data_IF_364279065479
#
_entry.id   IF_364279065479
#
_cell.length_a   1.000
_cell.length_b   1.000
_cell.length_c   1.000
_cell.angle_alpha   90.00
_cell.angle_beta   90.00
_cell.angle_gamma   90.00
#
_symmetry.space_group_name_H-M   'P 1'
#
loop_
_entity.id
_entity.type
_entity.pdbx_description
1 polymer ?
#
# COMPACT_ATOMS: atom_id res chain seq x y z
N UNK A 1 9.77 -27.90 -1.97
CA UNK A 1 8.64 -28.79 -1.35
C UNK A 1 7.56 -27.94 -1.35
N UNK A 2 6.36 -28.60 -2.07
CA UNK A 2 5.14 -27.56 -2.58
C UNK A 2 4.15 -27.54 -0.71
N UNK A 3 4.26 -26.18 -0.40
CA UNK A 3 3.85 -26.08 0.96
C UNK A 3 2.49 -27.09 0.89
N UNK A 4 1.77 -27.22 2.48
CA UNK A 4 0.53 -28.00 2.65
C UNK A 4 -0.22 -26.84 2.77
N UNK A 5 -1.91 -26.74 1.74
CA UNK A 5 -2.62 -26.42 1.94
C UNK A 5 -3.36 -25.68 2.90
N UNK A 6 -3.47 -24.13 3.00
CA UNK A 6 -3.93 -23.69 4.45
C UNK A 6 -5.22 -24.39 4.37
N UNK A 7 -5.90 -24.58 5.67
CA UNK A 7 -7.01 -25.73 6.08
C UNK A 7 -7.43 -24.44 6.63
N UNK A 8 -9.15 -24.84 6.38
CA UNK A 8 -10.08 -23.55 6.89
C UNK A 8 -9.97 -23.47 8.85
N UNK A 9 -10.24 -22.45 9.21
CA UNK A 9 -9.42 -22.06 10.79
C UNK A 9 -11.59 -21.76 10.97
N UNK A 10 -12.19 -22.37 12.36
CA UNK A 10 -12.87 -22.12 13.07
C UNK A 10 -12.96 -22.28 14.32
N UNK A 11 -13.66 -21.62 15.20
CA UNK A 11 -13.84 -21.42 16.74
C UNK A 11 -13.49 -23.13 16.97
N UNK A 12 -12.42 -22.45 18.29
CA UNK A 12 -11.93 -23.84 18.95
C UNK A 12 -10.75 -24.58 18.13
N UNK A 13 -10.45 -23.96 17.10
CA UNK A 13 -8.96 -24.21 16.50
C UNK A 13 -8.07 -23.62 17.62
N UNK A 14 -6.63 -23.93 17.45
CA UNK A 14 -5.41 -23.36 17.88
C UNK A 14 -4.16 -24.04 17.29
N UNK A 15 -2.94 -23.15 17.40
CA UNK A 15 -1.65 -23.43 16.56
C UNK A 15 -1.14 -22.10 15.80
N UNK A 16 -0.17 -21.93 15.35
CA UNK A 16 0.57 -21.03 14.75
C UNK A 16 -0.28 -20.52 13.38
N UNK A 17 -0.97 -21.20 13.02
CA UNK A 17 -2.20 -21.00 11.94
C UNK A 17 -2.66 -19.49 12.02
N UNK A 18 -3.49 -19.90 12.93
CA UNK A 18 -4.39 -19.33 14.03
C UNK A 18 -4.02 -17.73 14.57
N UNK A 19 -2.70 -17.68 15.24
CA UNK A 19 -1.78 -16.67 15.18
C UNK A 19 -1.66 -16.00 14.16
N UNK A 20 -1.20 -16.30 13.19
CA UNK A 20 -1.27 -15.94 11.55
C UNK A 20 -2.02 -15.07 11.31
N UNK A 21 -3.28 -16.09 11.40
CA UNK A 21 -4.57 -14.99 10.90
C UNK A 21 -4.82 -14.08 11.55
N UNK A 22 -4.72 -14.06 12.92
CA UNK A 22 -5.15 -12.93 13.77
C UNK A 22 -4.25 -11.59 13.43
N UNK A 23 -2.73 -12.16 13.48
CA UNK A 23 -2.02 -11.06 13.04
C UNK A 23 -1.88 -10.05 11.77
N UNK A 24 -2.53 -11.40 10.48
CA UNK A 24 -3.37 -10.56 9.54
C UNK A 24 -4.58 -9.77 9.56
N UNK A 25 -5.44 -10.16 10.03
CA UNK A 25 -6.34 -9.53 10.20
C UNK A 25 -6.47 -8.16 11.24
N UNK A 26 -5.66 -7.98 12.04
CA UNK A 26 -5.26 -7.27 13.23
C UNK A 26 -4.12 -6.05 12.39
N UNK A 27 -3.18 -6.26 11.26
CA UNK A 27 -2.88 -5.69 10.23
C UNK A 27 -3.75 -4.76 9.53
N UNK A 28 -4.79 -5.59 9.22
CA UNK A 28 -5.54 -5.04 8.16
C UNK A 28 -6.89 -3.70 8.93
N UNK A 29 -6.59 -3.96 9.90
CA UNK A 29 -7.93 -3.23 10.92
C UNK A 29 -8.72 -3.94 11.33
N UNK A 30 -8.80 -5.29 10.75
CA UNK A 30 -10.34 -6.04 11.40
C UNK A 30 -10.73 -6.64 12.70
N UNK A 31 -9.50 -6.52 13.32
CA UNK A 31 -8.94 -7.16 14.93
C UNK A 31 -8.29 -5.99 15.41
N UNK A 32 -9.38 -4.76 16.10
CA UNK A 32 -8.47 -3.66 16.78
C UNK A 32 -9.07 -3.86 18.09
N UNK A 33 -8.59 -5.30 18.72
CA UNK A 33 -8.56 -6.00 20.05
C UNK A 33 -7.07 -6.44 20.25
N UNK A 34 -6.61 -6.79 21.79
CA UNK A 34 -5.84 -7.62 21.53
C UNK A 34 -6.47 -9.03 22.13
N UNK A 35 -5.73 -10.04 21.35
CA UNK A 35 -6.32 -11.53 21.76
C UNK A 35 -5.82 -11.50 22.54
N UNK A 36 -6.80 -12.63 23.37
CA UNK A 36 -7.09 -13.16 24.81
C UNK A 36 -6.11 -13.82 24.63
N UNK A 37 -5.78 -15.08 23.51
CA UNK A 37 -4.55 -16.37 23.48
C UNK A 37 -4.47 -15.88 21.94
N UNK A 38 -3.10 -15.55 21.28
CA UNK A 38 -2.97 -15.13 19.93
C UNK A 38 -3.16 -16.55 19.24
N UNK A 39 -2.69 -17.57 19.88
CA UNK A 39 -2.99 -18.78 19.02
C UNK A 39 -4.23 -19.64 19.61
N UNK A 40 -5.45 -19.15 19.86
CA UNK A 40 -6.67 -19.21 19.68
C UNK A 40 -7.51 -18.87 19.04
N UNK A 41 -8.42 -19.80 18.74
CA UNK A 41 -9.57 -19.23 17.77
C UNK A 41 -10.85 -19.05 18.62
N UNK A 42 -10.89 -18.13 18.86
CA UNK A 42 -11.89 -17.53 20.01
C UNK A 42 -13.07 -16.48 19.20
N UNK A 43 -14.28 -16.36 20.06
CA UNK A 43 -15.14 -15.48 19.44
C UNK A 43 -14.71 -13.64 18.43
N UNK A 44 -13.58 -13.56 19.35
CA UNK A 44 -13.13 -12.44 18.85
C UNK A 44 -12.44 -12.53 17.74
N UNK A 45 -11.74 -13.64 17.23
CA UNK A 45 -10.90 -13.82 15.89
C UNK A 45 -12.07 -13.84 15.09
N UNK A 46 -13.31 -14.92 15.40
CA UNK A 46 -14.49 -15.18 14.38
C UNK A 46 -15.04 -13.85 14.62
N UNK A 47 -15.52 -12.62 15.35
CA UNK A 47 -15.99 -11.61 15.01
C UNK A 47 -14.70 -10.65 13.76
N UNK A 48 -13.60 -11.08 13.74
CA UNK A 48 -12.93 -10.33 12.27
C UNK A 48 -12.77 -10.92 11.50
N UNK A 49 -13.23 -12.26 11.39
CA UNK A 49 -13.47 -12.97 9.93
C UNK A 49 -14.65 -12.69 9.80
N UNK A 50 -15.81 -12.36 10.63
CA UNK A 50 -17.10 -12.10 10.04
C UNK A 50 -17.01 -10.47 9.37
N UNK A 51 -16.35 -9.59 10.14
CA UNK A 51 -16.25 -7.95 9.34
C UNK A 51 -14.71 -7.90 8.34
N UNK A 52 -13.98 -9.05 7.96
CA UNK A 52 -13.31 -9.67 6.98
C UNK A 52 -14.04 -10.12 5.59
N UNK A 53 -15.11 -10.48 5.94
CA UNK A 53 -16.47 -11.38 5.33
C UNK A 53 -17.10 -10.39 4.29
N UNK A 54 -17.46 -9.35 5.78
CA UNK A 54 -18.60 -8.34 4.99
C UNK A 54 -17.79 -7.65 3.87
N UNK A 55 -16.81 -6.91 4.26
CA UNK A 55 -15.53 -6.34 3.61
C UNK A 55 -16.11 -6.66 1.97
N UNK A 56 -15.85 -8.31 1.83
CA UNK A 56 -15.55 -8.38 0.72
C UNK A 56 -16.43 -9.49 0.39
N UNK A 57 -17.89 -9.20 0.20
CA UNK A 57 -19.10 -9.87 -0.17
C UNK A 57 -19.36 -11.19 0.16
N UNK A 58 -18.57 -11.79 1.26
CA UNK A 58 -18.68 -13.46 1.36
C UNK A 58 -20.08 -13.85 2.77
N UNK A 59 -19.95 -14.68 2.70
CA UNK A 59 -20.76 -15.13 3.48
C UNK A 59 -20.42 -14.75 5.08
N UNK A 60 -20.63 -14.15 5.96
CA UNK A 60 -20.13 -13.79 7.03
C UNK A 60 -20.20 -15.43 8.34
N UNK A 61 -20.16 -15.96 8.02
CA UNK A 61 -20.48 -17.04 8.68
C UNK A 61 -18.79 -16.88 10.42
N UNK A 62 -17.99 -15.96 9.98
CA UNK A 62 -16.78 -16.21 11.18
C UNK A 62 -16.14 -17.35 10.61
N UNK A 63 -15.74 -17.81 9.85
CA UNK A 63 -14.90 -19.46 9.76
C UNK A 63 -13.93 -19.17 8.02
N UNK A 64 -13.11 -19.51 8.19
CA UNK A 64 -12.14 -19.45 7.11
C UNK A 64 -12.58 -20.44 6.01
N UNK A 65 -13.59 -20.50 5.70
CA UNK A 65 -13.67 -21.55 4.70
C UNK A 65 -13.11 -21.32 3.33
N UNK A 66 -13.75 -21.71 2.38
CA UNK A 66 -12.85 -21.91 1.13
C UNK A 66 -12.62 -21.10 0.52
N UNK A 67 -13.65 -20.07 0.23
CA UNK A 67 -13.96 -18.43 -0.13
C UNK A 67 -13.31 -17.68 0.41
N UNK A 68 -13.39 -17.61 1.90
CA UNK A 68 -12.63 -17.01 2.36
C UNK A 68 -11.24 -17.21 2.37
N UNK A 69 -10.53 -18.40 2.48
CA UNK A 69 -8.93 -18.49 2.10
C UNK A 69 -8.93 -18.11 1.07
N UNK A 70 -9.56 -18.43 0.08
CA UNK A 70 -9.23 -17.66 -1.47
C UNK A 70 -9.21 -16.49 -1.70
N UNK A 71 -9.57 -15.99 -0.75
CA UNK A 71 -9.77 -14.31 -0.81
C UNK A 71 -8.94 -13.60 0.19
N UNK A 72 -8.53 -14.18 0.95
CA UNK A 72 -7.38 -14.17 1.73
C UNK A 72 -5.73 -14.47 1.12
N UNK A 73 -5.94 -15.27 0.44
CA UNK A 73 -4.85 -15.14 -0.33
C UNK A 73 -4.62 -14.38 -1.92
N UNK A 74 -5.43 -13.67 -2.02
CA UNK A 74 -5.04 -12.50 -3.27
C UNK A 74 -4.03 -11.67 -3.17
N UNK A 75 -3.65 -11.24 -3.90
CA UNK A 75 -2.54 -10.45 -3.40
C UNK A 75 -3.43 -9.14 -3.59
N UNK A 76 -2.44 -8.16 -2.83
CA UNK A 76 -3.02 -7.00 -2.46
C UNK A 76 -2.28 -5.56 -2.13
N UNK A 77 -2.68 -4.63 -1.78
CA UNK A 77 -2.44 -3.36 -1.05
C UNK A 77 -1.26 -3.73 0.27
N UNK A 78 -0.92 -3.54 1.33
CA UNK A 78 -0.43 -3.44 2.62
C UNK A 78 -0.90 -2.64 3.76
N UNK A 79 -1.53 -1.38 3.15
CA UNK A 79 -2.47 -0.39 3.67
C UNK A 79 -3.71 -1.13 4.47
N UNK A 80 -3.67 -0.72 5.77
CA UNK A 80 -5.06 -1.49 6.54
C UNK A 80 -6.14 -0.62 5.77
N UNK A 81 -6.94 -1.94 5.40
CA UNK A 81 -8.66 -2.08 4.93
C UNK A 81 -9.60 -1.04 5.89
N UNK A 82 -9.32 -0.98 6.77
CA UNK A 82 -10.09 -0.54 7.92
C UNK A 82 -9.37 0.87 8.36
N UNK A 83 -9.81 2.21 8.31
CA UNK A 83 -8.97 2.94 9.41
C UNK A 83 -9.55 2.82 11.02
N UNK A 84 -9.19 2.98 11.76
CA UNK A 84 -9.36 2.77 13.13
C UNK A 84 -10.58 3.44 13.72
N UNK A 85 -11.22 2.60 14.04
CA UNK A 85 -12.77 2.89 15.18
C UNK A 85 -13.50 2.84 13.68
N UNK A 86 -13.43 2.60 12.64
CA UNK A 86 -14.48 2.15 11.46
C UNK A 86 -15.53 0.63 12.14
N UNK A 87 -17.03 1.65 12.17
CA UNK A 87 -18.01 0.40 12.77
C UNK A 87 -18.16 -0.54 11.25
N UNK A 88 -18.37 0.08 9.89
CA UNK A 88 -19.16 -0.96 8.83
C UNK A 88 -17.91 -0.95 7.84
N UNK A 89 -18.23 -1.33 6.87
CA UNK A 89 -17.44 -1.47 5.79
C UNK A 89 -17.86 -0.23 4.69
N UNK A 90 -16.56 0.30 4.22
CA UNK A 90 -16.74 1.37 2.81
C UNK A 90 -17.42 1.37 2.09
N UNK A 91 -18.41 1.66 1.34
CA UNK A 91 -18.85 1.44 0.40
C UNK A 91 -19.22 2.30 -1.01
N UNK A 92 -17.97 3.52 -0.18
CA UNK A 92 -17.20 4.40 -1.24
C UNK A 92 -15.40 4.67 -0.70
N UNK A 93 -14.81 5.21 -1.37
CA UNK A 93 -13.91 5.07 -1.35
C UNK A 93 -13.51 6.59 0.45
N UNK A 94 -13.38 5.99 0.87
CA UNK A 94 -12.78 6.71 2.32
C UNK A 94 -11.77 7.67 2.02
N UNK A 95 -12.02 9.04 2.52
CA UNK A 95 -10.79 10.42 2.59
C UNK A 95 -10.20 10.44 4.19
N UNK A 96 -9.06 10.35 4.09
CA UNK A 96 -7.97 10.27 5.75
C UNK A 96 -7.60 12.02 5.84
N UNK A 97 -7.04 12.64 4.70
CA UNK A 97 -6.40 13.86 4.96
C UNK A 97 -5.93 14.17 3.49
N UNK A 98 -5.87 16.19 3.58
CA UNK A 98 -5.21 16.31 2.30
C UNK A 98 -3.34 16.57 3.05
N UNK A 99 -2.98 17.15 1.50
CA UNK A 99 -1.76 17.80 1.84
C UNK A 99 -2.60 19.04 2.19
N UNK A 100 -1.28 20.37 2.61
CA UNK A 100 -1.81 21.70 2.62
C UNK A 100 -1.63 22.10 1.42
N UNK A 101 -1.08 21.88 0.30
CA UNK A 101 -0.49 22.61 -0.74
C UNK A 101 -1.04 21.44 -1.66
N UNK A 102 -1.09 21.86 -3.21
CA UNK A 102 -1.27 21.35 -4.41
C UNK A 102 -0.13 21.16 -4.97
N UNK A 103 1.01 21.71 -4.72
CA UNK A 103 2.33 21.62 -5.97
C UNK A 103 3.63 20.66 -5.05
N UNK A 104 3.22 19.47 -5.50
CA UNK A 104 4.07 18.21 -4.80
C UNK A 104 5.46 18.16 -5.82
N UNK A 105 6.18 17.12 -4.75
CA UNK A 105 7.13 17.16 -5.37
C UNK A 105 7.70 15.70 -5.07
N UNK A 106 7.88 14.58 -6.13
CA UNK A 106 8.60 13.29 -5.72
C UNK A 106 9.64 12.90 -6.44
N UNK A 107 10.52 11.51 -6.19
CA UNK A 107 11.69 11.35 -6.04
C UNK A 107 11.79 10.15 -6.21
N UNK A 108 12.84 9.43 -6.24
CA UNK A 108 12.82 7.85 -6.47
C UNK A 108 14.73 7.82 -5.61
N UNK A 109 14.04 6.83 -4.53
CA UNK A 109 14.67 6.50 -3.40
C UNK A 109 15.86 5.31 -4.28
N UNK A 110 14.87 4.29 -4.88
CA UNK A 110 15.42 2.99 -5.99
C UNK A 110 14.75 2.40 -6.47
N UNK A 111 15.11 2.26 -7.85
CA UNK A 111 14.71 1.26 -8.62
C UNK A 111 14.79 0.01 -8.95
N UNK A 112 13.69 -0.79 -9.42
CA UNK A 112 13.29 -2.13 -9.19
C UNK A 112 14.31 -2.47 -10.33
N UNK A 113 14.88 -4.04 -10.39
CA UNK A 113 16.11 -4.30 -11.92
C UNK A 113 15.60 -4.70 -13.08
N UNK A 114 13.79 -4.97 -12.29
CA UNK A 114 12.85 -5.94 -13.52
C UNK A 114 12.75 -5.12 -14.59
N UNK A 115 13.00 -3.83 -14.87
CA UNK A 115 12.76 -2.29 -15.07
C UNK A 115 13.40 -1.78 -15.58
N UNK A 116 14.25 -0.95 -16.89
CA UNK A 116 14.96 -0.05 -16.81
C UNK A 116 14.37 0.67 -15.95
N UNK A 117 15.28 1.85 -15.39
CA UNK A 117 15.12 3.17 -15.06
C UNK A 117 14.00 4.46 -15.49
N UNK A 118 14.31 4.08 -16.40
CA UNK A 118 12.96 4.86 -17.93
C UNK A 118 11.98 4.14 -17.94
N UNK A 119 11.68 2.78 -17.89
CA UNK A 119 10.81 2.22 -17.88
C UNK A 119 9.34 2.14 -16.32
N UNK A 120 10.45 2.29 -15.56
CA UNK A 120 9.79 2.41 -13.67
C UNK A 120 9.78 3.91 -13.72
N UNK A 121 9.94 4.90 -13.94
CA UNK A 121 9.82 6.07 -13.53
C UNK A 121 8.74 6.30 -14.54
N UNK A 122 8.65 6.50 -16.09
CA UNK A 122 7.96 6.78 -16.82
C UNK A 122 6.17 6.06 -16.17
N UNK A 123 6.59 4.76 -16.05
CA UNK A 123 5.13 4.29 -15.15
C UNK A 123 4.38 5.05 -13.76
N UNK A 124 5.24 5.50 -13.52
CA UNK A 124 5.02 6.40 -11.85
C UNK A 124 4.91 7.24 -12.55
N UNK A 125 5.88 8.60 -13.48
CA UNK A 125 4.90 9.51 -13.91
C UNK A 125 3.73 9.55 -14.46
N UNK A 126 3.35 8.16 -14.95
CA UNK A 126 1.95 8.51 -16.02
C UNK A 126 0.66 7.99 -14.61
N UNK A 127 1.17 7.62 -13.32
CA UNK A 127 -0.08 6.95 -12.80
C UNK A 127 -0.25 8.59 -11.80
N UNK A 128 0.94 9.62 -11.34
CA UNK A 128 0.87 10.90 -10.93
C UNK A 128 0.36 11.99 -12.22
N UNK A 129 0.70 11.58 -13.03
CA UNK A 129 -0.44 12.37 -14.16
C UNK A 129 -1.75 11.42 -14.12
N UNK A 130 -2.10 10.60 -14.22
CA UNK A 130 -3.38 10.24 -13.75
C UNK A 130 -4.49 11.09 -12.64
N UNK A 131 -3.67 10.95 -11.78
CA UNK A 131 -4.58 11.89 -10.12
C UNK A 131 -4.28 13.52 -10.82
N UNK A 132 -3.17 13.80 -11.04
CA UNK A 132 -3.20 15.42 -12.11
C UNK A 132 -4.39 15.97 -12.66
N UNK A 133 -4.99 15.00 -13.47
CA UNK A 133 -5.53 15.08 -14.92
C UNK A 133 -7.14 15.39 -13.51
N UNK A 134 -7.42 15.15 -12.86
CA UNK A 134 -8.72 15.40 -12.37
C UNK A 134 -8.71 16.27 -10.68
N UNK A 135 -7.56 16.49 -10.36
CA UNK A 135 -7.28 17.50 -9.32
C UNK A 135 -6.52 18.71 -10.01
N UNK A 136 -6.82 19.88 -8.76
CA UNK A 136 -5.53 20.91 -8.99
C UNK A 136 -3.81 20.58 -8.73
N UNK A 137 -3.95 18.89 -8.05
CA UNK A 137 -2.46 18.79 -7.56
C UNK A 137 -1.47 18.89 -9.27
N UNK A 138 -0.18 19.17 -8.89
CA UNK A 138 0.98 19.11 -9.72
C UNK A 138 2.05 18.24 -8.99
N UNK A 139 3.10 17.77 -10.06
CA UNK A 139 3.68 16.43 -9.36
C UNK A 139 5.17 17.01 -10.35
N UNK A 140 6.30 17.33 -9.66
CA UNK A 140 7.63 17.49 -10.39
C UNK A 140 8.52 16.30 -9.94
N UNK A 141 8.91 15.77 -10.25
CA UNK A 141 9.83 14.82 -9.99
C UNK A 141 10.90 15.62 -10.17
N UNK A 142 12.02 15.59 -9.17
CA UNK A 142 13.15 16.45 -8.57
C UNK A 142 14.39 14.86 -8.74
N UNK A 143 15.54 15.18 -9.21
CA UNK A 143 16.65 13.95 -8.73
C UNK A 143 16.90 13.87 -7.75
N UNK A 144 17.33 12.59 -7.46
CA UNK A 144 18.01 12.85 -6.00
C UNK A 144 19.70 13.53 -6.19
N UNK A 145 19.75 14.34 -4.96
CA UNK A 145 20.59 14.90 -4.16
C UNK A 145 22.18 14.43 -4.55
N UNK A 146 23.00 15.43 -5.13
CA UNK A 146 24.29 15.50 -5.79
C UNK A 146 24.81 15.08 -4.73
N UNK A 147 24.84 14.78 -3.03
CA UNK A 147 25.67 14.78 -2.03
C UNK A 147 25.05 12.35 -1.71
N UNK A 148 24.42 12.29 -2.77
CA UNK A 148 23.66 11.16 -2.59
C UNK A 148 24.52 10.10 -3.77
N UNK A 149 25.17 10.38 -4.26
CA UNK A 149 25.28 10.04 -5.41
C UNK A 149 26.94 8.96 -5.69
N UNK A 150 27.58 9.08 -4.29
CA UNK A 150 28.26 8.22 -4.22
C UNK A 150 29.00 7.14 -2.86
N UNK A 151 28.20 7.93 -1.37
CA UNK A 151 28.72 6.85 -0.18
C UNK A 151 27.73 6.66 0.45
N UNK A 152 26.18 7.33 0.39
CA UNK A 152 24.97 6.94 0.49
C UNK A 152 24.31 6.02 -0.49
N UNK A 153 24.67 5.97 -1.37
CA UNK A 153 24.33 4.64 -2.69
C UNK A 153 24.85 3.59 -2.41
N UNK A 154 26.18 3.91 -1.86
CA UNK A 154 27.04 2.31 -1.58
C UNK A 154 26.49 2.17 -0.07
N UNK A 155 26.37 2.73 0.99
CA UNK A 155 25.40 2.51 2.25
C UNK A 155 24.39 1.77 1.94
N UNK A 156 23.79 2.65 0.90
CA UNK A 156 21.75 1.86 0.50
C UNK A 156 22.26 0.33 -0.16
N UNK A 157 23.52 0.36 -1.23
CA UNK A 157 24.01 -0.84 -1.54
C UNK A 157 24.50 -2.42 -0.53
N UNK A 158 25.24 -1.12 0.64
CA UNK A 158 25.56 -2.75 1.60
C UNK A 158 24.55 -2.76 2.35
N UNK A 159 23.32 -2.86 2.51
CA UNK A 159 22.04 -3.21 3.36
C UNK A 159 21.74 -4.12 2.10
N UNK A 160 21.65 -3.99 0.85
CA UNK A 160 21.07 -5.19 -0.26
C UNK A 160 21.40 -6.20 0.38
N UNK A 161 22.68 -6.87 0.75
CA UNK A 161 23.22 -8.33 0.71
C UNK A 161 23.53 -8.90 2.04
N UNK A 162 23.84 -7.93 3.05
CA UNK A 162 24.06 -8.88 4.60
C UNK A 162 22.75 -9.86 4.75
N UNK A 163 22.98 -10.87 5.54
CA UNK A 163 22.29 -12.25 5.55
C UNK A 163 20.81 -11.99 6.75
N UNK A 164 21.12 -10.43 7.27
CA UNK A 164 20.06 -9.78 8.22
C UNK A 164 19.89 -8.68 8.05
N UNK A 165 18.78 -8.28 6.94
CA UNK A 165 18.32 -6.91 7.02
C UNK A 165 17.81 -6.54 8.70
N UNK A 166 18.31 -5.83 9.17
CA UNK A 166 17.14 -5.36 10.49
C UNK A 166 16.98 -4.38 10.76
N UNK A 167 16.62 -3.43 11.72
CA UNK A 167 15.89 -2.29 12.59
C UNK A 167 16.86 -1.64 12.85
N UNK A 168 18.04 -2.04 12.59
CA UNK A 168 19.07 -0.74 12.59
C UNK A 168 19.13 -0.03 11.18
N UNK A 169 19.45 -1.54 10.12
CA UNK A 169 19.32 -0.81 9.36
C UNK A 169 18.38 0.18 8.16
N UNK A 170 17.58 -0.47 8.46
CA UNK A 170 15.83 -0.04 7.96
C UNK A 170 16.13 1.09 9.03
N UNK A 171 16.79 2.09 9.89
CA UNK A 171 16.64 3.22 10.08
C UNK A 171 17.67 4.01 9.53
N UNK A 172 18.65 3.75 9.05
CA UNK A 172 19.75 3.87 8.39
C UNK A 172 19.15 4.45 7.36
N UNK A 173 18.22 3.68 6.74
CA UNK A 173 17.44 3.97 5.27
C UNK A 173 16.38 5.49 5.41
N UNK A 174 15.83 5.33 6.58
CA UNK A 174 15.04 6.31 6.76
C UNK A 174 15.72 7.92 7.11
N UNK A 175 17.22 7.33 7.66
CA UNK A 175 17.86 8.59 7.88
C UNK A 175 18.27 9.24 6.65
N UNK A 176 18.56 8.37 5.58
CA UNK A 176 18.94 8.41 4.05
C UNK A 176 17.83 8.72 3.26
N UNK A 177 16.64 8.97 3.67
CA UNK A 177 15.20 9.17 2.87
C UNK A 177 15.13 10.70 2.63
N UNK A 178 15.89 11.36 4.34
CA UNK A 178 15.25 12.97 4.59
C UNK A 178 16.53 14.07 4.14
N UNK A 179 17.75 12.95 3.08
CA UNK A 179 18.12 13.78 2.19
C UNK A 179 17.48 14.25 1.19
N UNK A 180 16.42 13.34 0.56
CA UNK A 180 16.15 13.30 -0.57
C UNK A 180 14.69 14.86 -1.09
N UNK A 181 14.88 15.25 0.36
CA UNK A 181 13.75 16.70 0.45
C UNK A 181 12.24 17.12 -0.40
N UNK A 182 12.26 15.81 -0.85
CA UNK A 182 10.64 15.95 -1.83
C UNK A 182 9.59 15.23 -0.52
N UNK A 183 8.13 15.95 -1.16
CA UNK A 183 6.89 15.42 -0.71
C UNK A 183 6.47 13.58 -0.84
N UNK A 184 7.21 13.28 -1.81
CA UNK A 184 6.55 11.67 -1.90
C UNK A 184 7.89 10.97 -2.14
N UNK A 185 8.32 10.13 -1.72
CA UNK A 185 9.51 8.96 -2.56
C UNK A 185 8.84 8.07 -2.42
N UNK A 186 9.82 7.48 -3.44
CA UNK A 186 8.95 6.62 -4.38
C UNK A 186 10.62 4.98 -4.12
N UNK A 187 9.96 4.03 -3.84
CA UNK A 187 11.21 3.57 -3.45
C UNK A 187 11.04 1.67 -3.68
N UNK A 188 11.71 1.14 -3.94
CA UNK A 188 11.44 -0.61 -4.55
C UNK A 188 12.29 -1.14 -3.50
N UNK A 189 11.70 -1.85 -2.89
CA UNK A 189 11.85 -2.38 -1.13
C UNK A 189 11.49 -3.83 -0.95
N UNK A 190 12.19 -4.53 -0.41
CA UNK A 190 11.91 -6.02 0.44
C UNK A 190 11.57 -6.39 1.88
N UNK A 191 10.78 -7.17 2.03
CA UNK A 191 10.73 -7.60 3.17
C UNK A 191 10.68 -6.45 4.58
N UNK A 192 10.98 -6.28 5.73
CA UNK A 192 11.66 -5.00 6.36
C UNK A 192 12.25 -4.11 6.12
N UNK A 193 11.83 -3.02 5.76
CA UNK A 193 12.22 -1.74 5.03
C UNK A 193 12.43 -0.60 5.66
N UNK A 194 11.92 -0.27 6.95
CA UNK A 194 11.96 1.43 7.63
C UNK A 194 11.02 1.21 8.16
N UNK A 195 9.68 1.10 7.36
CA UNK A 195 8.68 1.29 8.40
C UNK A 195 7.47 -0.03 8.27
N UNK A 196 6.64 0.22 8.70
CA UNK A 196 5.29 -0.54 8.64
C UNK A 196 4.31 -0.45 7.50
N UNK A 197 3.55 -1.14 7.03
CA UNK A 197 4.03 -3.48 7.68
C UNK A 197 5.45 -3.33 6.62
N UNK A 198 6.22 -3.99 6.64
CA UNK A 198 6.51 -5.18 6.69
C UNK A 198 6.63 -5.67 4.84
N UNK A 199 6.72 -5.77 3.82
CA UNK A 199 6.82 -6.85 2.97
C UNK A 199 7.18 -8.63 3.41
N UNK A 200 6.93 -8.28 4.37
CA UNK A 200 7.23 -9.99 5.12
C UNK A 200 5.52 -10.71 5.39
N UNK A 201 5.54 -11.94 4.69
CA UNK A 201 4.86 -12.77 4.81
C UNK A 201 4.32 -12.95 6.08
N UNK A 202 2.98 -13.34 6.66
CA UNK A 202 2.40 -13.62 7.78
C UNK A 202 2.18 -15.38 8.10
N UNK A 203 3.38 -15.95 7.58
CA UNK A 203 2.90 -17.58 7.25
C UNK A 203 2.19 -18.08 7.71
N UNK A 204 1.55 -19.15 7.73
CA UNK A 204 0.64 -19.59 6.15
C UNK A 204 -0.56 -19.02 5.32
N UNK A 205 -0.85 -17.89 6.07
CA UNK A 205 -1.67 -17.30 5.02
C UNK A 205 -1.07 -16.18 4.14
N UNK A 206 -0.21 -15.71 4.09
CA UNK A 206 0.53 -14.20 3.29
C UNK A 206 1.84 -14.70 2.59
N UNK A 207 2.37 -16.50 2.89
CA UNK A 207 3.55 -16.65 1.92
C UNK A 207 3.46 -16.52 0.23
N UNK A 208 1.94 -16.54 0.15
CA UNK A 208 1.79 -16.58 -1.56
C UNK A 208 0.57 -15.03 -1.49
N UNK A 209 0.47 -14.27 -0.56
CA UNK A 209 -0.65 -13.22 -0.94
C UNK A 209 0.58 -12.23 -0.95
N UNK A 210 0.61 -12.07 -2.33
CA UNK A 210 1.87 -11.12 -2.79
C UNK A 210 1.41 -9.71 -1.90
N UNK A 211 1.54 -9.04 -1.01
CA UNK A 211 1.68 -7.36 -0.43
C UNK A 211 2.63 -6.87 -2.05
N UNK A 212 2.07 -6.06 -2.37
CA UNK A 212 2.34 -5.59 -3.97
C UNK A 212 3.01 -4.19 -3.61
N UNK A 213 2.57 -3.59 -2.36
CA UNK A 213 3.13 -2.09 -2.31
C UNK A 213 2.37 -1.75 -0.93
N UNK A 214 2.68 -0.46 -0.54
CA UNK A 214 1.89 0.25 0.88
C UNK A 214 2.09 1.91 0.42
N UNK A 215 1.76 2.53 1.03
CA UNK A 215 1.69 4.39 0.97
C UNK A 215 0.97 4.77 2.74
N UNK A 216 2.13 6.14 2.49
CA UNK A 216 1.45 6.59 3.80
C UNK A 216 0.78 7.58 3.19
N UNK A 217 -0.21 8.23 4.16
CA UNK A 217 -1.07 9.14 3.74
C UNK A 217 -0.23 10.53 4.08
N UNK A 218 -0.69 11.42 3.52
CA UNK A 218 -0.09 12.85 3.77
C UNK A 218 -0.01 13.40 4.78
N UNK A 219 0.94 13.88 5.61
CA UNK A 219 1.45 14.56 6.35
C UNK A 219 0.36 14.67 7.93
N UNK A 220 0.33 14.29 8.64
CA UNK A 220 -1.11 14.92 9.98
C UNK A 220 0.16 16.02 10.75
N UNK A 221 -0.54 17.38 10.97
CA UNK A 221 -0.54 18.54 11.43
C UNK A 221 0.08 18.29 12.64
N UNK A 222 -1.01 17.13 13.61
CA UNK A 222 -1.61 16.52 15.35
C UNK A 222 0.39 15.35 15.26
N UNK A 223 0.25 14.50 14.22
CA UNK A 223 1.82 13.64 14.25
C UNK A 223 2.58 13.42 13.08
N UNK A 224 3.39 14.13 13.04
CA UNK A 224 4.15 13.91 11.99
C UNK A 224 4.56 12.91 11.85
N UNK A 225 4.00 11.99 10.83
CA UNK A 225 5.12 11.03 10.27
C UNK A 225 6.60 10.80 9.71
N UNK A 226 7.12 10.13 9.84
CA UNK A 226 8.70 10.75 9.23
C UNK A 226 8.66 9.70 7.84
N UNK A 227 7.85 9.17 7.44
CA UNK A 227 7.21 8.84 5.87
C UNK A 227 6.15 8.93 5.03
N UNK A 228 5.30 9.98 6.06
CA UNK A 228 4.40 10.83 5.52
C UNK A 228 4.26 11.04 3.87
N UNK A 229 3.56 10.15 3.43
CA UNK A 229 3.31 10.54 1.82
C UNK A 229 4.26 9.68 0.86
N UNK A 230 5.14 8.84 1.42
CA UNK A 230 6.17 7.86 0.99
C UNK A 230 5.29 6.90 0.08
N UNK A 231 5.71 6.38 -1.09
CA UNK A 231 5.18 5.14 -1.31
C UNK A 231 6.29 3.96 -1.78
N UNK A 232 5.93 2.78 -1.76
CA UNK A 232 6.61 1.75 -1.31
C UNK A 232 6.22 0.55 -2.30
N UNK A 233 6.83 -0.09 -2.95
CA UNK A 233 6.80 -0.97 -3.71
C UNK A 233 7.42 -2.11 -3.00
N UNK A 234 7.14 -3.40 -3.14
CA UNK A 234 7.93 -4.90 -3.02
C UNK A 234 8.21 -5.57 -4.16
N UNK A 235 9.84 -5.33 -3.82
CA UNK A 235 10.56 -5.73 -4.91
C UNK A 235 10.90 -7.48 -5.10
N UNK A 236 10.26 -7.96 -4.44
CA UNK A 236 10.02 -9.41 -4.27
C UNK A 236 9.52 -10.32 -5.47
N UNK A 237 8.30 -10.05 -5.87
CA UNK A 237 7.65 -10.09 -7.43
C UNK A 237 8.54 -9.20 -8.39
N UNK A 238 8.03 -10.44 -9.20
CA UNK A 238 8.67 -9.60 -11.04
C UNK A 238 7.95 -8.49 -11.76
N UNK A 239 8.05 -7.43 -11.17
CA UNK A 239 7.47 -5.91 -11.99
C UNK A 239 7.54 -6.37 -13.41
N UNK A 240 5.99 -5.98 -13.97
CA UNK A 240 5.93 -5.11 -15.12
C UNK A 240 5.04 -3.99 -15.96
N UNK A 241 5.12 -3.97 -17.13
CA UNK A 241 4.49 -2.73 -17.68
C UNK A 241 2.89 -3.07 -18.08
N UNK A 242 2.64 -4.26 -18.00
CA UNK A 242 1.75 -5.06 -19.17
C UNK A 242 0.44 -4.90 -18.09
N UNK A 243 -0.78 -3.82 -19.06
CA UNK A 243 -2.02 -3.73 -18.21
C UNK A 243 -2.54 -5.44 -18.01
N UNK A 244 -3.20 -5.57 -17.15
CA UNK A 244 -4.03 -6.79 -16.37
C UNK A 244 -3.08 -7.79 -15.95
N UNK A 245 -1.86 -7.43 -16.04
CA UNK A 245 -0.79 -8.29 -14.95
C UNK A 245 -1.10 -7.78 -13.28
N UNK A 246 -1.20 -8.49 -12.51
CA UNK A 246 -1.32 -8.16 -10.75
C UNK A 246 -0.09 -7.23 -10.35
N UNK A 247 1.33 -7.72 -10.97
CA UNK A 247 2.40 -7.10 -11.27
C UNK A 247 2.34 -5.69 -11.94
N UNK A 248 1.69 -5.61 -12.39
CA UNK A 248 1.65 -4.10 -13.51
C UNK A 248 1.89 -2.63 -12.74
N UNK A 249 3.13 -2.08 -13.29
CA UNK A 249 3.50 -1.05 -12.05
C UNK A 249 3.07 0.00 -12.11
N UNK A 250 2.40 0.09 -13.24
CA UNK A 250 1.68 1.57 -13.88
C UNK A 250 0.35 1.50 -12.89
N UNK A 251 -0.47 0.03 -12.83
CA UNK A 251 -1.64 -0.06 -11.95
C UNK A 251 -1.11 -0.22 -10.38
N UNK A 252 -0.51 -0.42 -10.38
CA UNK A 252 -0.35 -0.69 -8.61
C UNK A 252 0.30 1.14 -8.64
N UNK A 253 1.18 1.72 -9.36
CA UNK A 253 1.46 3.23 -9.22
C UNK A 253 0.40 4.04 -8.74
N UNK A 254 -0.99 3.84 -9.82
CA UNK A 254 -2.27 4.45 -9.11
C UNK A 254 -2.81 4.28 -7.81
N UNK A 255 -2.56 2.99 -7.50
CA UNK A 255 -3.27 2.80 -6.45
C UNK A 255 -2.42 3.37 -5.14
N UNK A 256 -1.33 3.00 -5.27
CA UNK A 256 -0.07 3.46 -3.97
C UNK A 256 -0.23 4.86 -3.78
N UNK A 257 0.04 5.55 -5.03
CA UNK A 257 -0.52 7.47 -5.39
C UNK A 257 -1.61 7.66 -4.55
N UNK A 258 -2.83 6.93 -4.76
CA UNK A 258 -4.00 7.37 -4.23
C UNK A 258 -3.94 7.28 -2.38
N UNK A 259 -3.31 6.59 -2.10
CA UNK A 259 -2.97 6.70 -0.71
C UNK A 259 -1.78 7.20 -0.11
N UNK A 260 -1.39 7.90 -0.82
CA UNK A 260 -0.16 9.30 -0.72
C UNK A 260 -1.31 10.45 -1.02
N UNK A 261 -2.05 10.45 -1.41
CA UNK A 261 -2.99 11.55 -1.19
C UNK A 261 -3.86 11.41 -0.62
N UNK A 262 -4.20 10.94 0.20
CA UNK A 262 -5.33 10.77 1.20
C UNK A 262 -6.42 10.07 1.35
N UNK A 263 -6.17 8.86 0.12
CA UNK A 263 -7.14 8.15 0.05
C UNK A 263 -7.34 6.44 0.96
N UNK A 264 -8.08 5.97 1.04
CA UNK A 264 -8.08 4.57 1.69
C UNK A 264 -8.46 3.73 0.83
N UNK A 265 -8.80 2.69 1.54
CA UNK A 265 -9.42 1.38 0.52
C UNK A 265 -11.12 1.17 0.44
N UNK A 266 -11.36 0.97 -0.59
CA UNK A 266 -12.89 0.67 -0.69
C UNK A 266 -12.42 -1.59 -0.82
N UNK A 267 -13.62 -2.01 -0.21
CA UNK A 267 -13.92 -3.59 -0.56
C UNK A 267 -14.75 -4.06 -1.11
N UNK A 268 -15.86 -3.16 -1.50
CA UNK A 268 -16.75 -3.59 -1.79
C UNK A 268 -17.12 -2.77 -3.15
N UNK A 269 -16.32 -1.61 -3.99
CA UNK A 269 -16.14 -1.19 -5.18
C UNK A 269 -15.51 -1.80 -6.08
N UNK A 270 -15.50 -3.04 -6.66
CA UNK A 270 -14.33 -3.75 -7.36
C UNK A 270 -14.31 -2.72 -8.54
N UNK A 271 -14.44 -1.92 -9.49
CA UNK A 271 -14.45 -1.24 -10.41
C UNK A 271 -13.19 0.13 -9.72
N UNK A 272 -13.22 0.66 -8.86
CA UNK A 272 -12.02 1.19 -8.24
C UNK A 272 -10.63 0.75 -8.10
N UNK A 273 -9.86 2.04 -8.52
CA UNK A 273 -8.42 1.58 -8.20
C UNK A 273 -8.20 1.47 -6.92
N UNK A 274 -8.49 2.00 -5.82
CA UNK A 274 -8.39 2.06 -4.57
C UNK A 274 -8.93 0.68 -3.66
N UNK A 275 -9.00 -0.69 -4.89
CA UNK A 275 -10.01 -2.00 -4.65
C UNK A 275 -9.03 -2.56 -3.94
N UNK A 276 -8.66 -2.44 -2.28
CA UNK A 276 -7.61 -3.36 -1.35
C UNK A 276 -6.88 -4.62 -1.79
N UNK A 277 -7.57 -5.62 -2.67
CA UNK A 277 -6.85 -7.03 -3.24
C UNK A 277 -7.79 -6.98 -4.23
N UNK A 278 -6.70 -8.18 -5.21
CA UNK A 278 -6.65 -8.22 -6.61
C UNK A 278 -7.54 -7.57 -7.31
N UNK A 279 -6.81 -6.53 -7.88
CA UNK A 279 -6.97 -5.33 -8.44
C UNK A 279 -6.68 -6.21 -10.14
N UNK A 280 -7.45 -6.46 -11.09
CA UNK A 280 -7.25 -6.32 -12.29
C UNK A 280 -5.90 -5.88 -13.43
N UNK A 281 -5.11 -5.14 -12.60
CA UNK A 281 -4.08 -3.84 -13.43
C UNK A 281 -5.13 -2.65 -13.78
N UNK A 282 -6.02 -2.14 -13.37
CA UNK A 282 -6.82 -1.00 -13.71
C UNK A 282 -5.37 0.29 -13.33
N UNK A 283 -5.96 1.23 -14.36
CA UNK A 283 -5.07 2.30 -14.79
C UNK A 283 -5.77 3.89 -14.24
N UNK A 284 -7.20 3.24 -14.81
CA UNK A 284 -8.12 4.58 -14.94
C UNK A 284 -8.94 4.29 -13.81
N UNK A 285 -9.09 5.85 -13.26
CA UNK A 285 -10.17 6.32 -12.14
C UNK A 285 -11.15 5.88 -12.34
N UNK A 286 -12.05 5.07 -11.66
CA UNK A 286 -13.79 4.95 -11.45
C UNK A 286 -13.99 6.40 -10.78
N UNK A 287 -15.23 6.68 -11.08
CA UNK A 287 -16.56 8.20 -10.84
C UNK A 287 -15.73 8.20 -9.36
N UNK A 288 -16.27 6.78 -8.88
CA UNK A 288 -15.98 7.25 -6.91
C UNK A 288 -14.40 7.74 -6.54
N UNK A 289 -13.48 7.04 -7.32
CA UNK A 289 -11.72 7.39 -7.38
C UNK A 289 -11.85 8.63 -6.96
N UNK A 290 -12.78 9.23 -8.08
CA UNK A 290 -12.63 10.67 -8.76
C UNK A 290 -13.47 11.81 -8.02
N UNK A 291 -14.27 11.30 -7.03
CA UNK A 291 -15.51 11.33 -6.61
C UNK A 291 -14.55 11.87 -5.18
N UNK A 292 -13.91 10.78 -4.82
CA UNK A 292 -13.17 10.98 -3.40
C UNK A 292 -12.21 11.70 -3.51
N UNK A 293 -11.28 11.53 -4.53
CA UNK A 293 -9.62 12.81 -4.06
C UNK A 293 -10.23 14.14 -4.42
N UNK A 294 -11.31 14.44 -5.45
CA UNK A 294 -11.83 15.94 -5.34
C UNK A 294 -12.67 16.32 -4.08
N UNK A 295 -12.80 15.43 -3.21
CA UNK A 295 -13.46 15.95 -1.75
C UNK A 295 -12.47 16.50 -1.18
N UNK A 296 -11.28 15.90 -0.98
CA UNK A 296 -9.93 16.51 -0.91
C UNK A 296 -9.60 17.97 -1.06
N UNK A 297 -9.02 17.56 -2.74
CA UNK A 297 -8.39 18.67 -3.53
C UNK A 297 -9.19 19.59 -4.34
N UNK A 298 -10.35 19.50 -4.38
CA UNK A 298 -11.46 19.89 -5.59
C UNK A 298 -11.28 19.19 -7.11
N UNK A 299 -11.79 19.57 -8.27
CA UNK A 299 -11.70 19.40 -9.20
C UNK A 299 -10.57 20.15 -9.95
N UNK A 300 -10.11 19.37 -10.90
CA UNK A 300 -8.74 20.39 -11.97
C UNK A 300 -9.58 21.78 -12.46
N UNK A 301 -8.86 22.24 -12.34
CA UNK A 301 -8.43 23.89 -12.60
C UNK A 301 -8.07 23.88 -14.35
N UNK A 302 -9.17 24.20 -15.30
CA UNK A 302 -9.25 25.06 -15.97
C UNK A 302 -9.33 26.40 -16.65
N UNK A 303 -8.24 26.65 -17.13
CA UNK A 303 -7.25 26.70 -17.69
C UNK A 303 -6.23 26.24 -16.35
N UNK A 304 -5.13 25.34 -17.19
CA UNK A 304 -4.26 24.89 -15.57
C UNK A 304 -3.56 26.84 -15.65
N UNK A 305 -3.12 27.27 -14.10
CA UNK A 305 -2.19 27.44 -13.93
C UNK A 305 -0.91 28.01 -14.75
N UNK A 306 -0.95 28.93 -15.41
CA UNK A 306 0.23 29.11 -16.48
C UNK A 306 -0.44 29.53 -17.94
N UNK A 307 -1.45 29.43 -18.40
CA UNK A 307 -2.14 29.59 -19.82
C UNK A 307 -2.21 30.86 -19.86
N UNK A 308 -1.89 31.59 -18.70
CA UNK A 308 -2.57 33.41 -19.40
C UNK A 308 -1.22 34.12 -19.18
N UNK A 309 -0.41 33.80 -20.43
CA UNK A 309 0.83 34.68 -20.87
C UNK A 309 0.42 35.81 -19.97
N UNK A 310 1.44 36.38 -19.94
CA UNK A 310 1.89 38.03 -19.45
C UNK A 310 3.62 37.82 -19.64
#
# INVERSE_FOLDING_TARGET
MPKAPLQPLKRGDHGPEVAALYAYLRRLGYAPYAPRAADQYDEQLAEAVRRYQECFGLEADGETGERTLAQLRRPRCGVPDLLPGAAAVPRAVPTIRAWPRTDLTYGFMRHTSDLTPAQASSAVAQAFATWAAVTPLTFRHLPPPLAASGAVHALALAVRFGPAFDRTQARAVQALTRLYRVDILVGFLVREHGDPPAFLGTPPFDDNAVVLGHAWPPPSAAAPEPFAGDVHFNDAPTWTNRPGLLTDLHAVAVHEIGHALGLGHTTADTDSVMTASGGDGRRELSAADIEAVQRLYGPARWPPDGADGR
#
